data_IF_495553072692
#
_entry.id   IF_495553072692
#
_cell.length_a   1.000
_cell.length_b   1.000
_cell.length_c   1.000
_cell.angle_alpha   90.00
_cell.angle_beta   90.00
_cell.angle_gamma   90.00
#
_symmetry.space_group_name_H-M   'P 1'
#
loop_
_entity.id
_entity.type
_entity.pdbx_description
1 polymer ?
#
# COMPACT_ATOMS: atom_id res chain seq x y z
N UNK A 1 -19.30 12.35 -33.86
CA UNK A 1 -20.05 11.85 -32.22
C UNK A 1 -19.19 10.24 -32.28
N UNK A 2 -17.75 10.58 -31.41
CA UNK A 2 -16.74 9.20 -31.26
C UNK A 2 -17.18 8.84 -29.85
N UNK A 3 -17.88 7.89 -29.55
CA UNK A 3 -18.06 7.51 -28.20
C UNK A 3 -16.77 6.64 -28.07
N UNK A 4 -15.89 6.68 -27.14
CA UNK A 4 -14.62 6.10 -26.83
C UNK A 4 -14.89 5.26 -25.77
N UNK A 5 -15.51 3.97 -25.75
CA UNK A 5 -15.82 3.30 -24.45
C UNK A 5 -14.78 2.52 -24.54
N UNK A 6 -14.05 3.04 -23.29
CA UNK A 6 -12.97 2.42 -22.71
C UNK A 6 -13.25 1.19 -21.83
N UNK A 7 -12.73 0.15 -22.54
CA UNK A 7 -12.82 -1.04 -21.92
C UNK A 7 -11.49 -1.44 -20.57
N UNK A 8 -12.12 -1.33 -19.65
CA UNK A 8 -11.16 -1.99 -18.31
C UNK A 8 -10.85 -3.70 -18.81
N UNK A 9 -9.43 -3.60 -19.06
CA UNK A 9 -8.86 -4.70 -18.66
C UNK A 9 -8.53 -5.63 -17.82
N UNK A 10 -9.56 -6.66 -17.55
CA UNK A 10 -9.16 -7.57 -16.78
C UNK A 10 -8.42 -8.32 -16.66
N UNK A 11 -7.83 -9.03 -15.69
CA UNK A 11 -5.84 -9.42 -16.20
C UNK A 11 -6.97 -10.97 -15.71
N UNK A 12 -5.84 -12.11 -16.12
CA UNK A 12 -6.70 -13.78 -16.22
C UNK A 12 -6.75 -14.13 -14.52
N UNK A 13 -5.84 -13.62 -14.04
CA UNK A 13 -5.99 -13.22 -12.70
C UNK A 13 -7.20 -13.23 -11.70
N UNK A 14 -7.56 -11.87 -12.36
CA UNK A 14 -8.55 -11.35 -11.74
C UNK A 14 -9.87 -12.01 -12.25
N UNK A 15 -10.11 -13.01 -13.04
CA UNK A 15 -10.78 -13.57 -13.85
C UNK A 15 -10.91 -14.99 -12.91
N UNK A 16 -9.61 -15.51 -12.87
CA UNK A 16 -9.29 -16.78 -11.65
C UNK A 16 -9.83 -16.63 -10.35
N UNK A 17 -9.90 -15.46 -9.83
CA UNK A 17 -10.15 -15.32 -8.55
C UNK A 17 -11.29 -14.52 -7.88
N UNK A 18 -12.35 -14.49 -9.29
CA UNK A 18 -13.71 -14.09 -8.89
C UNK A 18 -14.29 -12.36 -8.87
N UNK A 19 -12.93 -12.22 -8.80
CA UNK A 19 -13.02 -10.25 -8.95
C UNK A 19 -13.01 -9.76 -10.05
N UNK A 20 -14.33 -9.85 -10.20
CA UNK A 20 -14.96 -8.96 -11.25
C UNK A 20 -15.18 -7.23 -11.01
N UNK A 21 -14.98 -6.81 -9.91
CA UNK A 21 -15.14 -5.21 -9.33
C UNK A 21 -14.36 -4.64 -10.23
N UNK A 22 -13.00 -4.71 -10.94
CA UNK A 22 -12.73 -3.81 -11.43
C UNK A 22 -11.96 -2.53 -10.61
N UNK A 23 -12.20 -2.76 -9.07
CA UNK A 23 -11.67 -1.59 -8.46
C UNK A 23 -10.69 -2.01 -8.07
N UNK A 24 -10.21 -0.62 -8.63
CA UNK A 24 -8.71 -0.70 -7.92
C UNK A 24 -8.60 0.06 -6.27
N UNK A 25 -8.29 -0.69 -5.23
CA UNK A 25 -8.19 -0.68 -4.11
C UNK A 25 -7.41 0.38 -3.76
N UNK A 26 -8.60 1.62 -3.34
CA UNK A 26 -7.57 2.79 -2.67
C UNK A 26 -7.16 2.64 -1.70
N UNK A 27 -5.61 2.66 -1.35
CA UNK A 27 -5.44 2.81 -0.23
C UNK A 27 -5.79 3.42 0.86
N UNK A 28 -6.75 3.26 1.72
CA UNK A 28 -6.79 4.04 2.56
C UNK A 28 -5.80 4.73 3.78
N UNK A 29 -6.03 5.90 4.85
CA UNK A 29 -5.47 6.09 5.60
C UNK A 29 -5.15 4.35 6.85
N UNK A 30 -4.36 4.56 7.56
CA UNK A 30 -4.27 3.42 8.68
C UNK A 30 -5.54 3.51 9.84
N UNK A 31 -6.54 2.54 10.36
CA UNK A 31 -7.40 2.13 10.75
C UNK A 31 -8.56 3.17 10.06
N UNK A 32 -8.84 3.30 8.79
CA UNK A 32 -9.62 3.22 8.35
C UNK A 32 -11.39 2.36 8.31
N UNK A 33 -12.26 2.76 8.73
CA UNK A 33 -12.87 1.87 8.69
C UNK A 33 -13.32 1.37 7.23
N UNK A 34 -14.29 0.28 7.59
CA UNK A 34 -14.83 -0.74 5.75
C UNK A 34 -15.11 0.54 4.81
N UNK A 35 -14.86 0.46 3.74
CA UNK A 35 -14.81 1.40 2.42
C UNK A 35 -16.08 1.94 2.51
N UNK A 36 -17.14 1.46 2.79
CA UNK A 36 -18.62 2.03 2.68
C UNK A 36 -18.64 2.84 4.24
N UNK A 37 -18.67 2.64 5.19
CA UNK A 37 -18.73 3.19 6.13
C UNK A 37 -17.76 4.28 6.44
N UNK A 38 -16.32 4.45 5.59
CA UNK A 38 -15.43 5.16 5.47
C UNK A 38 -15.92 6.45 4.59
N UNK A 39 -16.65 6.04 3.39
CA UNK A 39 -16.98 6.94 2.59
C UNK A 39 -18.30 7.90 3.42
N UNK A 40 -19.08 7.11 4.01
CA UNK A 40 -20.22 7.78 4.53
C UNK A 40 -19.94 8.51 5.55
N UNK A 41 -18.96 8.51 6.45
CA UNK A 41 -18.11 9.20 7.71
C UNK A 41 -17.52 10.29 7.10
N UNK A 42 -16.51 10.36 5.87
CA UNK A 42 -15.81 11.28 5.67
C UNK A 42 -15.88 12.78 5.70
N UNK A 43 -15.64 13.46 6.40
CA UNK A 43 -16.81 15.09 5.84
C UNK A 43 -15.56 15.42 5.02
N UNK A 44 -13.82 14.84 4.48
CA UNK A 44 -13.34 15.35 3.81
C UNK A 44 -12.42 16.84 4.38
N UNK A 45 -12.50 17.23 5.70
CA UNK A 45 -12.15 17.76 6.39
C UNK A 45 -10.30 18.34 6.25
N UNK A 46 -9.58 17.27 5.46
CA UNK A 46 -8.44 17.25 5.49
C UNK A 46 -7.32 17.08 6.51
N UNK A 47 -7.52 17.18 7.65
CA UNK A 47 -7.26 17.26 9.13
C UNK A 47 -5.79 16.17 9.35
N UNK A 48 -6.74 14.78 8.85
CA UNK A 48 -5.89 13.63 8.60
C UNK A 48 -4.42 13.86 7.91
N UNK A 49 -4.94 14.46 6.80
CA UNK A 49 -3.41 14.49 5.88
C UNK A 49 -2.87 15.72 6.63
N UNK A 50 -3.13 16.91 7.02
CA UNK A 50 -2.50 18.11 7.95
C UNK A 50 -1.68 17.48 9.01
N UNK A 51 -2.34 16.49 9.92
CA UNK A 51 -1.54 15.69 11.02
C UNK A 51 -0.84 15.09 11.29
N UNK A 52 -0.23 14.52 9.22
CA UNK A 52 0.21 13.37 9.25
C UNK A 52 1.71 13.57 9.06
N UNK A 53 2.72 13.26 10.09
CA UNK A 53 4.40 13.85 10.04
C UNK A 53 4.97 13.61 9.29
N UNK A 54 4.65 12.08 8.34
CA UNK A 54 5.25 11.13 7.05
C UNK A 54 5.10 12.36 5.68
N UNK A 55 3.90 13.36 6.14
CA UNK A 55 3.06 13.67 4.60
C UNK A 55 2.91 12.76 3.71
N UNK A 56 2.54 11.07 3.82
CA UNK A 56 2.09 10.41 3.01
C UNK A 56 0.98 10.19 2.57
N UNK A 57 0.08 10.59 3.15
CA UNK A 57 -1.58 11.45 2.81
C UNK A 57 -1.85 12.09 1.45
N UNK A 58 -2.77 12.01 0.78
CA UNK A 58 -3.05 12.40 -0.15
C UNK A 58 -4.48 12.52 -0.24
N UNK A 59 -5.24 13.38 -1.65
CA UNK A 59 -6.40 13.17 -1.65
C UNK A 59 -6.29 12.44 -2.72
N UNK A 60 -7.87 11.41 -2.88
CA UNK A 60 -7.85 11.01 -3.94
C UNK A 60 -8.61 12.11 -5.07
N UNK A 61 -9.47 10.96 -6.19
CA UNK A 61 -10.25 12.04 -7.27
C UNK A 61 -11.25 11.67 -6.81
N UNK A 62 -11.89 11.87 -5.37
CA UNK A 62 -13.34 12.37 -4.94
C UNK A 62 -13.11 12.33 -3.81
N UNK A 63 -11.97 13.84 -3.76
CA UNK A 63 -11.22 13.94 -2.36
C UNK A 63 -11.21 13.59 -0.88
N UNK A 64 -10.92 12.43 -1.07
CA UNK A 64 -10.70 11.46 0.35
C UNK A 64 -9.41 11.05 0.52
N UNK A 65 -9.25 11.33 1.60
CA UNK A 65 -7.19 11.15 2.05
C UNK A 65 -7.71 9.67 1.44
N UNK A 66 -5.78 9.31 0.82
CA UNK A 66 -5.64 7.89 0.32
C UNK A 66 -4.21 7.68 0.97
N UNK A 67 -3.11 6.71 0.99
CA UNK A 67 -2.07 6.80 1.25
C UNK A 67 -1.28 7.00 -0.05
N UNK A 68 -0.20 7.99 -0.28
CA UNK A 68 0.99 7.69 -1.15
C UNK A 68 2.28 7.78 -0.81
N UNK A 69 2.55 6.40 -1.05
CA UNK A 69 3.81 5.60 -0.65
C UNK A 69 5.14 6.52 -1.35
N UNK A 70 4.77 6.66 -2.38
CA UNK A 70 5.49 7.65 -3.31
C UNK A 70 6.33 9.08 -2.42
N UNK A 71 5.64 9.26 -1.34
CA UNK A 71 6.34 10.28 -0.29
C UNK A 71 7.13 9.77 1.18
N UNK A 72 6.51 8.05 0.86
CA UNK A 72 7.54 7.56 2.48
C UNK A 72 6.77 6.76 2.99
N UNK A 73 7.24 6.34 4.17
CA UNK A 73 6.16 5.67 4.92
C UNK A 73 5.47 6.07 6.24
N UNK A 74 4.51 4.33 6.50
CA UNK A 74 3.78 5.14 7.22
C UNK A 74 4.49 4.34 8.87
N UNK A 75 4.52 5.61 9.86
CA UNK A 75 5.34 5.44 11.09
C UNK A 75 3.97 4.61 12.03
N UNK A 76 2.75 4.71 12.01
CA UNK A 76 1.81 3.71 12.27
C UNK A 76 1.75 4.69 13.93
N UNK A 77 2.33 6.01 14.18
CA UNK A 77 1.88 7.01 15.01
C UNK A 77 0.54 7.09 15.80
N UNK A 78 -0.48 7.33 14.38
CA UNK A 78 -1.98 7.39 15.04
C UNK A 78 -2.49 8.79 15.01
N UNK A 79 -1.88 9.73 14.55
CA UNK A 79 -1.87 10.97 14.51
C UNK A 79 -3.29 11.66 13.28
N UNK A 80 -3.68 10.67 12.49
CA UNK A 80 -4.35 11.10 11.75
C UNK A 80 -5.55 10.59 11.98
N UNK A 81 -5.72 9.32 12.96
CA UNK A 81 -6.90 9.11 13.66
C UNK A 81 -7.36 10.01 15.07
N UNK A 82 -6.36 10.66 15.36
CA UNK A 82 -6.49 11.60 16.69
C UNK A 82 -6.86 12.79 16.20
N UNK A 83 -7.03 12.98 14.73
CA UNK A 83 -7.15 14.39 14.50
C UNK A 83 -8.41 14.30 13.84
N UNK A 84 -9.33 12.41 13.27
CA UNK A 84 -10.25 12.54 12.53
C UNK A 84 -11.75 12.64 13.65
N UNK A 85 -11.99 14.01 13.51
CA UNK A 85 -13.24 14.01 14.27
C UNK A 85 -14.61 13.25 14.27
N UNK A 86 -14.92 12.97 12.86
CA UNK A 86 -15.86 12.32 12.26
C UNK A 86 -15.83 10.83 12.64
N UNK A 87 -14.98 10.10 12.61
CA UNK A 87 -14.31 9.10 13.48
C UNK A 87 -14.54 7.96 12.01
N UNK A 88 -14.06 8.87 10.91
CA UNK A 88 -13.80 7.77 9.68
C UNK A 88 -12.72 6.74 9.65
N UNK A 89 -11.95 7.81 10.85
CA UNK A 89 -10.27 6.57 11.33
C UNK A 89 -10.83 6.20 12.50
N UNK A 90 -10.71 4.87 13.19
CA UNK A 90 -10.84 4.26 14.17
C UNK A 90 -10.14 3.55 14.64
N UNK A 91 -9.24 3.36 16.10
CA UNK A 91 -7.84 2.48 16.22
C UNK A 91 -9.28 1.38 17.12
N UNK A 92 -9.44 0.31 16.24
CA UNK A 92 -9.61 -0.61 17.13
C UNK A 92 -8.64 -1.65 17.94
N UNK A 93 -9.18 -2.15 19.32
CA UNK A 93 -8.58 -2.73 20.11
C UNK A 93 -8.00 -4.46 19.37
N UNK A 94 -6.98 -4.73 19.52
CA UNK A 94 -7.06 -6.02 18.28
C UNK A 94 -6.65 -6.09 17.02
N UNK A 95 -6.92 -4.96 16.46
CA UNK A 95 -7.42 -4.61 14.80
C UNK A 95 -6.30 -4.84 14.34
N UNK A 96 -4.96 -4.52 13.28
CA UNK A 96 -4.17 -4.13 13.04
C UNK A 96 -4.62 -2.61 12.21
N UNK A 97 -3.48 -2.15 11.70
CA UNK A 97 -3.69 -0.76 11.36
C UNK A 97 -4.58 -0.91 9.83
N UNK A 98 -4.59 -1.34 9.13
CA UNK A 98 -4.70 -2.36 7.32
C UNK A 98 -4.11 -3.30 7.30
N UNK A 99 -4.29 -4.21 6.03
CA UNK A 99 -4.51 -5.39 5.99
C UNK A 99 -3.32 -5.16 4.78
N UNK A 100 -2.58 -4.25 4.35
CA UNK A 100 -1.66 -4.13 3.08
C UNK A 100 -0.90 -4.96 3.62
N UNK A 101 0.05 -5.18 2.08
CA UNK A 101 1.05 -6.02 2.51
C UNK A 101 2.16 -5.73 1.22
N UNK A 102 3.01 -5.86 1.25
CA UNK A 102 4.39 -5.64 0.24
C UNK A 102 4.22 -6.70 -0.69
N UNK A 103 4.10 -6.63 -2.22
CA UNK A 103 4.35 -7.28 -3.15
C UNK A 103 5.42 -6.93 -3.67
N UNK A 104 6.34 -7.78 -4.41
CA UNK A 104 7.75 -7.93 -5.52
C UNK A 104 7.25 -8.16 -6.89
N UNK A 105 7.00 -7.66 -7.52
CA UNK A 105 7.19 -7.58 -9.27
C UNK A 105 8.11 -7.79 -10.05
N UNK A 106 7.75 -8.82 -11.49
CA UNK A 106 8.35 -9.19 -11.86
C UNK A 106 9.92 -8.46 -12.31
N UNK A 107 9.96 -7.34 -12.24
CA UNK A 107 10.96 -6.06 -13.18
C UNK A 107 11.44 -5.67 -12.21
N UNK A 108 11.87 -6.78 -10.87
CA UNK A 108 12.67 -6.77 -10.02
C UNK A 108 14.22 -7.23 -10.45
N UNK A 109 14.96 -5.94 -9.85
CA UNK A 109 16.83 -6.26 -10.35
C UNK A 109 16.94 -7.56 -9.79
N UNK A 110 17.08 -7.99 -8.44
CA UNK A 110 17.36 -9.23 -8.08
C UNK A 110 16.54 -10.70 -8.63
N UNK A 111 15.37 -10.35 -9.50
CA UNK A 111 14.74 -11.44 -9.99
C UNK A 111 15.65 -11.76 -11.54
N UNK A 112 16.11 -10.40 -12.02
CA UNK A 112 16.73 -10.35 -13.29
C UNK A 112 18.02 -10.84 -13.51
N UNK A 113 18.59 -11.08 -11.37
CA UNK A 113 19.96 -11.57 -11.42
C UNK A 113 20.98 -10.48 -11.28
N UNK A 114 20.38 -9.25 -10.66
CA UNK A 114 21.27 -7.88 -10.64
C UNK A 114 21.15 -7.87 -8.78
N UNK A 115 22.42 -7.94 -8.62
CA UNK A 115 22.77 -7.78 -6.72
C UNK A 115 21.51 -6.89 -6.47
N UNK A 116 21.11 -6.92 -5.26
CA UNK A 116 20.11 -5.73 -5.20
C UNK A 116 19.17 -6.40 -4.01
N UNK A 117 19.33 -5.10 -2.34
CA UNK A 117 18.65 -5.30 -1.14
C UNK A 117 17.91 -4.18 -0.71
N UNK A 118 17.77 -3.57 -1.60
CA UNK A 118 17.13 -1.71 -0.76
C UNK A 118 15.89 -2.11 -0.34
N UNK A 119 15.55 -3.03 -0.50
CA UNK A 119 14.14 -3.28 0.43
C UNK A 119 13.97 -4.08 1.44
N UNK A 120 15.15 -4.75 1.12
CA UNK A 120 14.91 -5.36 2.45
C UNK A 120 16.02 -4.55 3.98
N UNK A 121 16.66 -4.06 3.12
CA UNK A 121 17.68 -3.13 4.42
C UNK A 121 16.68 -2.16 5.19
N UNK A 122 15.45 -1.71 4.17
CA UNK A 122 14.23 -0.43 4.21
C UNK A 122 13.60 -1.43 5.39
N UNK A 123 13.37 -2.30 5.38
CA UNK A 123 12.35 -3.64 6.26
C UNK A 123 12.73 -3.55 7.56
N UNK A 124 12.14 -2.51 8.58
CA UNK A 124 12.19 -2.36 10.25
C UNK A 124 11.87 -3.51 10.30
N UNK A 125 10.61 -4.29 10.10
CA UNK A 125 10.08 -5.23 10.58
C UNK A 125 10.50 -6.82 9.81
N UNK A 126 11.61 -6.38 9.29
CA UNK A 126 12.56 -7.66 8.52
C UNK A 126 11.57 -8.99 7.87
N UNK A 127 10.56 -8.08 7.22
CA UNK A 127 9.67 -9.25 6.28
C UNK A 127 9.99 -9.66 5.04
N UNK A 128 11.10 -9.12 4.84
CA UNK A 128 11.65 -9.13 3.60
C UNK A 128 13.30 -9.69 3.52
N UNK A 129 12.89 -10.99 3.40
CA UNK A 129 14.16 -11.86 3.02
C UNK A 129 15.08 -12.34 1.70
N UNK A 130 15.64 -12.61 1.79
CA UNK A 130 16.65 -13.01 0.46
C UNK A 130 17.37 -14.45 0.79
N UNK A 131 16.78 -15.19 0.18
CA UNK A 131 16.92 -16.51 -0.49
C UNK A 131 17.72 -16.97 -1.58
N UNK A 132 19.00 -17.45 -1.11
CA UNK A 132 20.12 -17.90 -1.51
C UNK A 132 19.85 -18.77 -3.31
N UNK A 133 20.48 -18.12 -4.29
CA UNK A 133 20.17 -19.01 -5.43
C UNK A 133 21.65 -19.76 -6.14
N UNK A 134 21.69 -20.83 -6.63
CA UNK A 134 22.62 -20.88 -6.88
C UNK A 134 23.35 -20.68 -8.22
N UNK A 135 24.67 -19.83 -8.49
CA UNK A 135 25.01 -18.99 -9.06
C UNK A 135 24.46 -17.98 -9.89
N UNK A 136 23.22 -17.15 -8.55
CA UNK A 136 22.48 -16.49 -9.23
C UNK A 136 22.22 -15.58 -7.86
N UNK A 137 21.42 -13.78 -8.40
CA UNK A 137 21.43 -13.54 -7.36
C UNK A 137 20.31 -13.98 -6.11
N UNK A 138 20.58 -13.78 -4.75
CA UNK A 138 19.46 -13.97 -3.78
C UNK A 138 17.91 -13.49 -4.26
N UNK A 139 17.29 -14.08 -4.27
CA UNK A 139 15.57 -13.55 -4.45
C UNK A 139 14.82 -13.39 -3.38
N UNK A 140 14.60 -11.57 -3.35
CA UNK A 140 13.95 -11.48 -2.21
C UNK A 140 11.94 -12.24 -2.70
N UNK A 141 11.96 -12.32 -0.90
CA UNK A 141 10.29 -12.82 -0.48
C UNK A 141 9.60 -12.15 0.37
N UNK A 142 8.79 -11.75 0.25
CA UNK A 142 7.93 -10.88 1.43
C UNK A 142 7.14 -11.85 2.68
N UNK A 143 7.48 -11.80 3.68
CA UNK A 143 6.83 -12.75 4.58
C UNK A 143 5.08 -11.93 5.04
N UNK A 144 4.07 -12.34 4.12
CA UNK A 144 2.81 -11.92 5.13
C UNK A 144 2.83 -11.51 6.60
N UNK A 145 2.90 -12.59 7.11
CA UNK A 145 2.83 -12.41 8.75
C UNK A 145 3.75 -11.27 9.31
N UNK A 146 4.45 -10.96 9.08
CA UNK A 146 5.01 -10.05 9.64
C UNK A 146 5.06 -8.52 8.49
N UNK A 147 5.21 -8.94 7.20
CA UNK A 147 4.68 -7.60 6.38
C UNK A 147 3.67 -6.68 7.32
N UNK A 148 4.03 -5.56 7.96
CA UNK A 148 2.36 -4.43 8.50
C UNK A 148 1.98 -3.34 7.21
N UNK A 149 2.71 -3.66 5.94
CA UNK A 149 2.32 -2.55 4.51
C UNK A 149 2.41 -1.26 5.05
N UNK A 150 3.73 -1.00 5.51
CA UNK A 150 4.62 0.56 5.79
C UNK A 150 4.64 1.20 4.75
N UNK A 151 5.27 0.86 3.78
CA UNK A 151 5.72 1.06 2.31
C UNK A 151 7.58 1.45 2.61
N UNK A 152 7.81 1.39 3.65
CA UNK A 152 9.42 1.42 3.64
C UNK A 152 10.24 1.36 2.75
N UNK A 153 9.57 0.03 1.82
CA UNK A 153 10.78 -0.65 1.21
C UNK A 153 10.12 -0.11 -0.71
N UNK A 154 9.03 0.81 -0.40
CA UNK A 154 8.56 1.49 -1.78
C UNK A 154 9.59 2.05 -2.30
N UNK A 155 10.15 3.07 -1.38
CA UNK A 155 10.55 4.16 -2.01
C UNK A 155 12.23 4.04 -2.26
N UNK A 156 12.80 3.11 -1.86
CA UNK A 156 13.85 2.64 -2.38
C UNK A 156 14.27 1.66 -3.01
N UNK A 157 13.08 1.68 -3.78
CA UNK A 157 12.90 0.50 -4.64
C UNK A 157 13.88 1.51 -6.43
N UNK A 158 14.76 1.26 -6.82
CA UNK A 158 15.19 1.57 -8.35
C UNK A 158 14.14 1.28 -8.98
N UNK A 159 13.81 -0.11 -9.50
CA UNK A 159 12.93 -0.47 -10.20
C UNK A 159 11.46 -0.55 -10.20
N UNK A 160 10.88 0.13 -9.15
CA UNK A 160 9.89 0.44 -8.83
C UNK A 160 9.05 -0.57 -8.69
N UNK A 161 9.53 -2.19 -8.08
CA UNK A 161 9.05 -3.33 -8.58
C UNK A 161 8.11 -3.89 -6.87
N UNK A 162 7.90 -2.58 -6.26
CA UNK A 162 7.36 -2.86 -4.78
C UNK A 162 5.54 -2.28 -5.12
N UNK A 163 4.72 -3.23 -4.97
CA UNK A 163 2.94 -2.62 -5.24
C UNK A 163 2.69 -2.71 -3.17
N UNK A 164 1.82 -2.08 -2.77
CA UNK A 164 1.30 -2.40 -1.33
C UNK A 164 0.07 -2.20 -1.65
N UNK A 165 -0.67 -3.23 -1.44
CA UNK A 165 -2.23 -3.39 -1.56
C UNK A 165 -2.75 -4.94 -0.52
#
# INVERSE_FOLDING_TARGET
FHYTSGMAHISRRQFLRGDFSGKKVVPRPPWARTEAAFVAACTRCCDCINACPQRILALDKDARPTVDFGRGECTFCGKCVEACQPRALEKREGAPPWQLKASIQDNCLARANVVCRACGDACTVQAIRFSPQIMSAARPEVSNDLCNGCGACYVPCPAQAIRIG
#
